data_IF_369948024879
#
_entry.id   IF_369948024879
#
_cell.length_a   1.000
_cell.length_b   1.000
_cell.length_c   1.000
_cell.angle_alpha   90.00
_cell.angle_beta   90.00
_cell.angle_gamma   90.00
#
_symmetry.space_group_name_H-M   'P 1'
#
loop_
_entity.id
_entity.type
_entity.pdbx_description
1 polymer ?
#
# COMPACT_ATOMS: atom_id res chain seq x y z
N UNK A 1 -40.48 44.87 -53.98
CA UNK A 1 -39.71 44.57 -52.74
C UNK A 1 -38.81 43.39 -52.96
N UNK A 2 -37.58 43.03 -52.43
CA UNK A 2 -36.24 42.36 -52.94
C UNK A 2 -35.74 42.11 -51.32
N UNK A 3 -35.52 41.32 -50.54
CA UNK A 3 -34.56 41.32 -49.42
C UNK A 3 -33.62 40.57 -49.69
N UNK A 4 -32.37 40.99 -49.16
CA UNK A 4 -31.18 40.01 -49.81
C UNK A 4 -31.03 39.27 -48.39
N UNK A 5 -30.76 37.94 -48.77
CA UNK A 5 -30.42 37.16 -47.17
C UNK A 5 -29.27 36.88 -47.35
N UNK A 6 -28.29 37.72 -46.30
CA UNK A 6 -27.08 37.55 -45.94
C UNK A 6 -26.74 35.83 -45.18
N UNK A 7 -25.78 35.29 -45.88
CA UNK A 7 -25.20 33.96 -45.73
C UNK A 7 -24.19 34.39 -44.95
N UNK A 8 -24.26 33.75 -43.41
CA UNK A 8 -23.16 33.60 -42.41
C UNK A 8 -22.53 32.51 -42.65
N UNK A 9 -21.13 32.20 -42.69
CA UNK A 9 -20.73 30.82 -43.04
C UNK A 9 -20.04 31.04 -41.74
N UNK A 10 -20.39 30.21 -40.74
CA UNK A 10 -19.84 29.58 -39.88
C UNK A 10 -18.74 28.30 -39.58
N UNK A 11 -18.20 28.60 -39.72
CA UNK A 11 -16.68 27.20 -39.63
C UNK A 11 -16.33 26.82 -38.26
N UNK A 12 -16.97 25.54 -38.15
CA UNK A 12 -16.86 24.60 -37.02
C UNK A 12 -15.74 23.65 -36.97
N UNK A 13 -14.65 24.03 -36.66
CA UNK A 13 -13.34 23.20 -36.22
C UNK A 13 -13.82 22.48 -34.90
N UNK A 14 -13.92 20.90 -35.29
CA UNK A 14 -14.18 20.09 -33.98
C UNK A 14 -12.56 19.41 -33.90
N UNK A 15 -11.66 20.43 -32.72
CA UNK A 15 -10.83 19.50 -32.55
C UNK A 15 -10.66 18.38 -31.38
N UNK A 16 -11.05 16.81 -32.25
CA UNK A 16 -11.53 15.73 -31.42
C UNK A 16 -10.03 15.08 -30.62
N UNK A 17 -9.21 16.04 -29.39
CA UNK A 17 -8.54 15.60 -28.59
C UNK A 17 -8.77 13.98 -27.87
N UNK A 18 -8.87 13.27 -28.61
CA UNK A 18 -8.80 11.85 -27.74
C UNK A 18 -7.08 11.63 -27.29
N UNK A 19 -7.57 12.08 -25.85
CA UNK A 19 -6.51 12.11 -24.89
C UNK A 19 -6.23 10.54 -24.81
N UNK A 20 -5.38 10.11 -25.14
CA UNK A 20 -4.94 8.79 -24.76
C UNK A 20 -4.30 8.67 -23.10
N UNK A 21 -5.39 8.06 -22.49
CA UNK A 21 -5.05 7.78 -21.15
C UNK A 21 -4.38 7.03 -20.93
N UNK A 22 -2.96 6.86 -20.95
CA UNK A 22 -1.61 5.55 -20.50
C UNK A 22 -2.05 5.10 -19.42
N UNK A 23 -1.99 3.39 -19.98
CA UNK A 23 -2.35 2.26 -18.59
C UNK A 23 -1.33 2.79 -17.65
N UNK A 24 -1.94 2.99 -16.26
CA UNK A 24 -0.74 3.66 -15.34
C UNK A 24 -0.19 2.04 -15.38
N UNK A 25 1.29 2.20 -15.06
CA UNK A 25 2.53 1.08 -15.14
C UNK A 25 2.07 0.55 -13.96
N UNK A 26 2.11 -1.28 -13.82
CA UNK A 26 1.98 -1.70 -12.49
C UNK A 26 3.24 -1.00 -11.21
N UNK A 27 2.83 -0.96 -10.14
CA UNK A 27 3.87 -0.25 -8.99
C UNK A 27 5.11 -2.10 -9.52
N UNK A 28 6.52 -1.72 -9.49
CA UNK A 28 7.94 -2.78 -9.53
C UNK A 28 8.35 -2.08 -7.94
N UNK A 29 8.63 -2.94 -7.34
CA UNK A 29 10.32 -2.95 -6.91
C UNK A 29 11.81 -2.54 -7.35
N UNK A 30 11.53 -2.57 -8.79
CA UNK A 30 12.49 -2.47 -9.60
C UNK A 30 12.14 -0.87 -9.83
N UNK A 31 10.95 -0.56 -10.03
CA UNK A 31 11.56 1.31 -10.45
C UNK A 31 11.84 1.88 -9.20
N UNK A 32 13.09 3.09 -9.30
CA UNK A 32 13.96 3.54 -8.62
C UNK A 32 12.47 4.66 -7.73
N UNK A 33 11.54 5.18 -8.84
CA UNK A 33 10.99 5.87 -8.09
C UNK A 33 9.91 5.29 -7.27
N UNK A 34 9.78 4.26 -7.03
CA UNK A 34 8.70 3.30 -6.78
C UNK A 34 8.86 3.60 -4.99
N UNK A 35 9.03 4.66 -4.16
CA UNK A 35 9.25 4.25 -2.83
C UNK A 35 8.49 4.76 -1.59
N UNK A 36 8.41 6.27 -1.84
CA UNK A 36 7.13 6.36 -1.13
C UNK A 36 5.56 7.24 -1.54
N UNK A 37 4.24 6.74 -1.10
CA UNK A 37 3.10 7.05 -1.34
C UNK A 37 2.87 8.50 -1.73
N UNK A 38 1.96 8.97 -3.30
CA UNK A 38 1.85 9.92 -3.24
C UNK A 38 0.59 10.51 -2.07
N UNK A 39 0.15 10.38 -1.05
CA UNK A 39 -0.52 10.48 0.12
C UNK A 39 -0.46 11.46 1.13
N UNK A 40 -0.78 12.10 1.94
CA UNK A 40 -0.74 12.11 3.27
C UNK A 40 -1.56 11.69 4.52
N UNK A 41 -0.74 11.58 5.23
CA UNK A 41 0.77 11.47 4.86
C UNK A 41 1.65 10.16 4.23
N UNK A 42 2.71 10.61 3.67
CA UNK A 42 3.21 9.49 2.90
C UNK A 42 3.81 8.70 3.43
N UNK A 43 3.82 7.55 3.32
CA UNK A 43 4.00 5.74 3.71
C UNK A 43 5.30 5.51 2.27
N UNK A 44 6.35 4.76 3.49
CA UNK A 44 7.38 3.68 2.83
C UNK A 44 6.83 2.59 2.27
N UNK A 45 6.80 2.59 1.01
CA UNK A 45 5.90 1.32 0.10
C UNK A 45 6.66 0.63 0.08
N UNK A 46 8.29 1.01 -0.52
CA UNK A 46 9.33 0.49 -0.59
C UNK A 46 9.43 -0.67 0.83
N UNK A 47 9.39 0.01 2.13
CA UNK A 47 9.60 -0.56 3.28
C UNK A 47 8.67 -1.79 3.11
N UNK A 48 7.52 -1.66 2.84
CA UNK A 48 6.35 -2.16 3.28
C UNK A 48 6.07 -3.09 2.32
N UNK A 49 6.55 -3.33 0.95
CA UNK A 49 5.95 -4.23 -0.15
C UNK A 49 7.03 -5.03 -0.96
N UNK A 50 8.53 -4.18 -0.39
CA UNK A 50 9.35 -4.30 -1.53
C UNK A 50 10.56 -5.12 -0.66
N UNK A 51 10.64 -4.91 0.41
CA UNK A 51 11.92 -5.33 1.26
C UNK A 51 13.02 -4.09 1.25
N UNK A 52 12.92 -3.02 1.83
CA UNK A 52 14.20 -1.72 2.00
C UNK A 52 15.13 -2.72 2.78
N UNK A 53 16.46 -2.82 1.57
CA UNK A 53 18.09 -2.92 1.57
C UNK A 53 18.14 -1.52 1.52
N UNK A 54 19.14 -0.92 3.38
CA UNK A 54 20.16 0.07 3.33
C UNK A 54 21.01 -0.13 2.63
N UNK A 55 21.36 1.28 2.53
CA UNK A 55 23.13 1.28 1.62
C UNK A 55 24.38 0.33 2.80
N UNK A 56 24.18 0.60 4.05
CA UNK A 56 24.75 -0.85 4.41
C UNK A 56 23.94 -2.91 4.02
N UNK A 57 23.22 -2.65 3.30
CA UNK A 57 22.66 -3.86 3.01
C UNK A 57 21.83 -4.16 3.96
N UNK A 58 21.79 -3.68 5.21
CA UNK A 58 20.70 -4.67 6.43
C UNK A 58 19.39 -4.15 5.37
N UNK A 59 18.65 -5.09 5.59
CA UNK A 59 17.27 -5.66 5.11
C UNK A 59 16.37 -4.94 6.51
N UNK A 60 15.38 -4.11 6.59
CA UNK A 60 14.96 -3.53 7.55
C UNK A 60 13.27 -3.82 7.80
N UNK A 61 12.45 -4.13 6.81
CA UNK A 61 10.83 -4.84 6.44
C UNK A 61 10.52 -5.45 4.74
N UNK A 62 9.71 -6.19 5.00
CA UNK A 62 8.82 -6.54 3.69
C UNK A 62 7.70 -6.85 4.67
N UNK A 63 6.32 -6.95 4.35
CA UNK A 63 5.32 -6.75 5.02
C UNK A 63 3.91 -7.73 3.96
N UNK A 64 4.23 -7.62 2.38
CA UNK A 64 3.13 -7.95 1.91
C UNK A 64 4.11 -8.75 0.36
N UNK A 65 2.73 -9.61 -0.24
CA UNK A 65 3.00 -10.14 -1.23
C UNK A 65 2.55 -9.45 -2.32
N UNK A 66 1.91 -8.22 -2.76
CA UNK A 66 1.04 -7.46 -3.60
C UNK A 66 2.15 -7.34 -5.17
N UNK A 67 3.19 -7.19 -4.99
CA UNK A 67 4.38 -6.69 -5.97
C UNK A 67 5.88 -7.88 -5.50
N UNK A 68 5.32 -8.98 -5.06
CA UNK A 68 6.70 -9.78 -4.69
C UNK A 68 7.45 -10.44 -5.69
N UNK A 69 7.14 -10.57 -6.99
CA UNK A 69 7.61 -11.06 -7.95
C UNK A 69 8.76 -9.87 -8.62
N UNK A 70 8.84 -8.65 -8.16
CA UNK A 70 9.70 -7.30 -8.66
C UNK A 70 11.00 -7.04 -7.31
N UNK A 71 10.34 -7.77 -6.54
CA UNK A 71 10.76 -7.37 -4.86
C UNK A 71 12.87 -8.25 -4.99
N UNK A 72 13.77 -7.74 -4.18
CA UNK A 72 14.87 -8.22 -3.98
C UNK A 72 15.10 -9.80 -2.66
N UNK A 73 14.03 -10.92 -3.51
CA UNK A 73 13.86 -11.36 -2.47
C UNK A 73 14.43 -13.15 -3.04
N UNK A 74 14.93 -13.73 -2.85
CA UNK A 74 15.16 -14.90 -2.69
C UNK A 74 14.16 -16.05 -2.14
N UNK A 75 13.77 -16.10 -0.93
CA UNK A 75 12.61 -16.82 -0.87
C UNK A 75 11.78 -16.23 0.62
N UNK A 76 10.56 -17.06 0.99
CA UNK A 76 9.58 -16.46 1.95
C UNK A 76 8.87 -17.44 2.77
N UNK A 77 9.45 -18.03 3.80
CA UNK A 77 8.95 -18.91 4.33
C UNK A 77 8.34 -18.42 5.49
N UNK A 78 7.06 -18.72 4.91
CA UNK A 78 5.65 -18.27 5.90
C UNK A 78 5.26 -19.68 7.05
N UNK A 79 4.66 -18.93 7.63
CA UNK A 79 3.83 -19.70 8.56
C UNK A 79 2.72 -19.67 7.93
N UNK A 80 1.47 -20.59 8.43
CA UNK A 80 0.02 -20.76 7.81
C UNK A 80 -0.24 -19.83 8.38
N UNK A 81 -1.45 -18.86 8.13
CA UNK A 81 -2.35 -17.56 8.11
C UNK A 81 -3.37 -17.92 9.38
N UNK A 82 -3.56 -16.73 10.12
CA UNK A 82 -4.67 -17.14 10.97
C UNK A 82 -5.65 -16.86 10.21
N UNK A 83 -7.10 -16.67 11.40
CA UNK A 83 -8.20 -16.50 10.15
C UNK A 83 -8.35 -15.23 9.70
N UNK A 84 -7.76 -14.24 10.26
CA UNK A 84 -7.76 -12.72 9.27
C UNK A 84 -6.83 -12.60 7.76
N UNK A 85 -6.36 -13.88 7.82
CA UNK A 85 -5.13 -14.02 6.50
C UNK A 85 -3.55 -13.41 6.85
N UNK A 86 -3.29 -12.91 8.04
CA UNK A 86 -1.85 -12.53 8.57
C UNK A 86 -1.19 -13.83 8.93
N UNK A 87 -0.31 -13.17 8.57
CA UNK A 87 1.08 -14.32 8.71
C UNK A 87 2.58 -13.96 8.98
N UNK A 88 3.15 -14.86 10.07
CA UNK A 88 4.43 -14.44 10.33
C UNK A 88 5.31 -15.03 9.39
N UNK A 89 6.67 -14.81 8.98
CA UNK A 89 7.00 -15.25 8.07
C UNK A 89 8.78 -14.86 8.18
N UNK A 90 9.59 -15.42 7.62
CA UNK A 90 11.24 -15.71 7.31
C UNK A 90 11.44 -15.17 5.96
N UNK A 91 11.86 -13.62 5.64
CA UNK A 91 11.98 -13.43 4.01
C UNK A 91 13.67 -13.44 4.04
N UNK A 92 14.35 -14.29 2.78
CA UNK A 92 15.35 -14.38 2.41
C UNK A 92 15.75 -12.98 1.09
N UNK A 93 16.94 -12.74 1.47
CA UNK A 93 16.78 -11.27 0.34
C UNK A 93 18.42 -12.40 -0.80
N UNK A 94 18.03 -11.63 -1.48
CA UNK A 94 19.06 -12.18 -2.84
C UNK A 94 20.84 -11.90 -2.15
N UNK A 95 20.69 -10.49 -1.20
CA UNK A 95 21.98 -10.41 -0.65
C UNK A 95 22.65 -11.19 0.03
N UNK A 96 21.99 -12.42 0.62
CA UNK A 96 21.84 -13.11 1.13
C UNK A 96 21.83 -13.21 3.14
N UNK A 97 20.93 -11.99 3.31
CA UNK A 97 20.54 -11.26 4.85
C UNK A 97 19.35 -12.03 4.68
N UNK A 98 18.34 -12.01 6.04
CA UNK A 98 17.33 -12.17 6.07
C UNK A 98 16.22 -11.59 7.45
N UNK A 99 14.99 -11.41 7.26
CA UNK A 99 14.50 -10.30 7.77
C UNK A 99 13.12 -11.41 8.34
N UNK A 100 13.07 -11.46 9.82
CA UNK A 100 11.32 -11.72 10.11
C UNK A 100 10.14 -11.08 9.96
N UNK A 101 9.29 -10.80 9.61
CA UNK A 101 8.35 -9.94 9.31
C UNK A 101 6.72 -11.04 9.80
N UNK A 102 5.93 -10.06 9.75
CA UNK A 102 4.27 -10.74 9.52
C UNK A 102 3.77 -9.44 8.30
N UNK A 103 3.40 -10.44 7.50
CA UNK A 103 2.44 -9.99 6.10
C UNK A 103 1.37 -9.83 6.16
N UNK A 104 0.46 -8.83 5.41
CA UNK A 104 -1.04 -8.50 5.34
C UNK A 104 -1.56 -9.75 4.34
N UNK A 105 -2.55 -9.71 4.13
CA UNK A 105 -3.14 -11.04 3.39
C UNK A 105 -3.37 -11.26 2.41
N UNK A 106 -3.21 -12.39 1.75
CA UNK A 106 -2.35 -12.76 0.51
C UNK A 106 -3.42 -11.90 -0.95
N UNK A 107 -4.59 -11.68 -0.35
CA UNK A 107 -5.63 -11.34 -1.60
C UNK A 107 -5.55 -9.41 -1.33
N UNK A 108 -4.66 -9.13 -0.97
CA UNK A 108 -4.90 -7.51 -0.42
C UNK A 108 -3.63 -6.94 -1.69
N UNK A 109 -4.41 -5.62 -2.61
CA UNK A 109 -3.09 -5.18 -3.89
C UNK A 109 -2.30 -4.25 -3.15
N UNK A 110 -1.59 -3.68 -3.22
CA UNK A 110 -0.63 -2.19 -2.95
C UNK A 110 -1.57 -1.19 -2.32
N UNK A 111 -3.20 -0.69 -3.22
CA UNK A 111 -3.45 0.38 -2.83
C UNK A 111 -4.57 -0.07 -2.05
N UNK A 112 -5.00 -1.36 -1.43
CA UNK A 112 -5.92 -1.78 -0.11
C UNK A 112 -4.71 -1.73 1.32
N UNK A 113 -3.53 -2.32 1.10
CA UNK A 113 -2.43 -2.26 2.07
C UNK A 113 -2.35 -0.46 2.27
N UNK A 114 -2.30 0.19 0.96
CA UNK A 114 -2.20 1.88 1.39
C UNK A 114 -2.98 2.53 2.31
N UNK A 115 -3.92 2.11 1.65
CA UNK A 115 -5.31 2.28 2.60
C UNK A 115 -5.41 1.72 3.64
N UNK A 116 -5.44 0.87 4.24
CA UNK A 116 -5.03 0.53 5.50
C UNK A 116 -4.23 0.76 6.13
N UNK A 117 -3.23 1.45 6.15
CA UNK A 117 -2.00 1.79 6.57
C UNK A 117 -2.63 3.51 7.07
N UNK A 118 -3.02 4.54 5.90
CA UNK A 118 -3.87 5.13 6.04
C UNK A 118 -5.01 5.50 7.09
N UNK A 119 -5.68 4.24 7.04
CA UNK A 119 -6.69 4.65 7.92
C UNK A 119 -6.28 4.21 9.19
N UNK A 120 -5.64 3.32 9.68
CA UNK A 120 -4.74 2.76 11.11
C UNK A 120 -4.14 4.30 11.23
N UNK A 121 -3.17 4.34 11.01
CA UNK A 121 -2.76 6.10 11.00
C UNK A 121 -3.76 7.09 11.71
N UNK A 122 -4.89 7.48 10.71
CA UNK A 122 -5.85 8.18 11.09
C UNK A 122 -6.77 7.89 12.58
N UNK A 123 -6.75 6.42 12.43
CA UNK A 123 -7.79 5.62 13.54
C UNK A 123 -6.87 5.36 14.83
N UNK A 124 -5.90 5.74 15.31
CA UNK A 124 -4.46 5.16 16.20
C UNK A 124 -5.55 5.23 17.50
N UNK A 125 -5.37 3.84 17.96
CA UNK A 125 -6.57 3.46 19.07
C UNK A 125 -5.65 2.99 20.57
N UNK A 126 -4.45 3.20 19.75
CA UNK A 126 -3.41 2.58 21.01
C UNK A 126 -1.73 2.49 20.79
N UNK A 127 -1.28 3.02 21.49
CA UNK A 127 0.71 2.88 21.92
C UNK A 127 1.05 1.73 21.26
N UNK A 128 2.10 1.05 20.77
CA UNK A 128 2.75 0.09 19.97
C UNK A 128 3.70 -0.32 21.48
N UNK A 129 4.27 -1.63 21.79
CA UNK A 129 4.99 -1.90 22.30
C UNK A 129 5.75 -2.91 21.71
N UNK A 130 7.46 -2.74 21.91
CA UNK A 130 7.99 -1.79 22.40
C UNK A 130 8.10 -0.51 21.32
N UNK A 131 7.00 0.12 20.79
CA UNK A 131 7.07 1.33 20.12
C UNK A 131 6.21 1.35 19.18
N UNK A 132 5.72 2.84 18.38
CA UNK A 132 4.73 2.79 17.37
C UNK A 132 3.48 3.40 17.56
N UNK A 133 2.36 2.84 16.97
CA UNK A 133 0.92 3.12 17.41
C UNK A 133 0.52 1.75 16.69
N UNK A 134 -0.90 1.80 17.34
CA UNK A 134 -1.59 0.58 16.76
C UNK A 134 -2.94 1.38 15.84
N UNK A 135 -3.51 0.74 14.88
CA UNK A 135 -4.83 0.90 14.83
C UNK A 135 -5.45 0.01 13.66
N UNK A 136 -6.67 -0.02 13.43
CA UNK A 136 -7.47 -1.02 12.78
C UNK A 136 -7.28 -0.92 11.40
N UNK A 137 -6.98 -2.21 10.58
CA UNK A 137 -6.78 -2.69 8.83
C UNK A 137 -8.72 -1.20 8.19
N UNK A 138 -9.33 -1.82 8.69
CA UNK A 138 -10.20 -1.24 8.31
C UNK A 138 -11.46 -0.67 9.17
N UNK A 139 -12.29 -0.05 8.81
CA UNK A 139 -13.56 0.49 9.47
C UNK A 139 -14.65 -0.60 9.69
N UNK A 140 -15.35 -1.00 11.22
CA UNK A 140 -16.22 -1.93 11.69
C UNK A 140 -17.12 -2.03 10.37
N UNK A 141 -17.71 -1.14 9.51
CA UNK A 141 -18.41 -1.40 8.32
C UNK A 141 -17.73 -1.66 6.86
N UNK A 142 -17.98 -2.78 6.81
CA UNK A 142 -17.18 -3.58 5.52
C UNK A 142 -16.98 -2.04 4.20
N UNK A 143 -15.91 -2.13 3.98
CA UNK A 143 -15.47 -1.36 2.29
C UNK A 143 -14.12 -1.75 1.97
N UNK A 144 -14.30 -2.24 0.31
CA UNK A 144 -13.45 -3.09 -0.25
C UNK A 144 -12.36 -2.46 -0.65
N UNK A 145 -12.10 -1.17 -0.20
CA UNK A 145 -10.91 -0.58 -0.89
C UNK A 145 -9.75 -0.58 0.31
N UNK A 146 -10.16 -1.41 1.64
CA UNK A 146 -9.23 -1.65 3.04
C UNK A 146 -8.86 -3.13 2.22
N UNK A 147 -7.47 -3.23 2.89
CA UNK A 147 -7.17 -5.00 3.13
C UNK A 147 -7.79 -5.26 4.66
N UNK A 148 -8.71 -6.60 4.26
CA UNK A 148 -8.99 -7.09 5.21
C UNK A 148 -9.08 -8.55 4.57
N UNK A 149 -8.99 -9.36 6.27
CA UNK A 149 -8.85 -10.60 5.75
C UNK A 149 -10.21 -11.72 5.01
N UNK A 150 -10.03 -12.57 4.41
CA UNK A 150 -10.45 -13.66 3.59
C UNK A 150 -11.99 -13.83 3.69
N UNK A 151 -12.12 -13.35 4.52
CA UNK A 151 -14.08 -13.51 5.23
C UNK A 151 -13.97 -11.86 5.66
N UNK A 152 -13.30 -10.93 5.40
CA UNK A 152 -13.41 -9.35 5.76
C UNK A 152 -13.14 -8.74 7.10
N UNK A 153 -12.18 -9.90 7.92
CA UNK A 153 -11.85 -10.00 9.03
C UNK A 153 -11.13 -8.35 8.77
N UNK A 154 -11.12 -7.31 10.07
CA UNK A 154 -10.41 -6.34 10.48
C UNK A 154 -9.01 -7.01 11.46
N UNK A 155 -7.98 -6.57 11.00
CA UNK A 155 -7.07 -7.24 11.94
C UNK A 155 -6.47 -5.56 12.66
N UNK A 156 -5.27 -5.62 13.30
CA UNK A 156 -4.06 -4.65 13.81
C UNK A 156 -3.46 -4.56 13.07
N UNK A 157 -2.67 -3.04 12.42
CA UNK A 157 -1.63 -2.65 11.91
C UNK A 157 -0.87 -1.92 12.68
N UNK A 158 0.26 -2.48 13.37
CA UNK A 158 1.59 -1.52 14.09
C UNK A 158 1.78 -0.59 12.84
N UNK A 159 2.48 0.44 13.33
CA UNK A 159 2.93 1.84 12.69
C UNK A 159 4.10 2.39 13.54
N UNK A 160 4.87 2.91 12.46
CA UNK A 160 6.39 4.04 12.85
C UNK A 160 5.85 5.76 11.76
N UNK A 161 5.47 6.46 12.73
CA UNK A 161 5.79 7.99 12.48
C UNK A 161 7.23 8.18 12.24
N UNK A 162 7.48 9.33 11.79
CA UNK A 162 8.78 10.49 11.97
C UNK A 162 8.52 11.25 12.44
N UNK A 163 9.19 12.24 12.72
CA UNK A 163 8.50 13.61 13.26
C UNK A 163 8.00 14.53 12.33
N UNK A 164 8.68 14.60 11.05
CA UNK A 164 7.69 14.96 9.83
C UNK A 164 6.40 14.61 9.21
N UNK A 165 5.54 13.26 10.67
CA UNK A 165 4.22 12.83 9.96
C UNK A 165 4.49 11.65 8.83
N UNK A 166 5.83 11.58 8.13
CA UNK A 166 5.92 10.42 7.40
C UNK A 166 5.68 9.00 7.95
N UNK A 167 5.00 8.08 7.59
CA UNK A 167 5.03 6.91 8.15
C UNK A 167 6.10 6.35 7.16
N UNK A 168 7.39 5.55 8.15
CA UNK A 168 8.66 4.91 7.78
C UNK A 168 7.97 3.49 7.79
N UNK A 169 6.74 2.60 8.36
CA UNK A 169 6.98 1.23 8.73
C UNK A 169 5.79 1.46 8.65
N UNK A 170 4.39 -0.11 8.32
CA UNK A 170 3.28 -0.34 9.07
C UNK A 170 3.14 -1.45 8.38
N UNK A 171 2.90 -3.00 9.51
CA UNK A 171 2.84 -3.79 9.28
C UNK A 171 1.53 -4.77 10.17
N UNK A 172 0.99 -5.96 10.04
CA UNK A 172 0.10 -5.99 10.44
C UNK A 172 0.71 -6.96 12.00
N UNK A 173 0.02 -6.18 13.02
CA UNK A 173 0.14 -6.76 14.64
C UNK A 173 -0.36 -8.19 15.44
N UNK A 174 0.15 -9.29 15.13
CA UNK A 174 -0.52 -10.43 15.33
C UNK A 174 -0.61 -10.31 17.12
N UNK A 175 -1.13 -10.84 17.41
CA UNK A 175 -1.86 -11.37 19.08
C UNK A 175 -2.81 -9.81 19.67
N UNK A 176 -3.07 -9.09 18.53
CA UNK A 176 -3.93 -7.70 18.81
C UNK A 176 -5.37 -8.01 18.02
N UNK A 177 -6.03 -7.22 18.83
CA UNK A 177 -7.84 -7.07 18.39
C UNK A 177 -8.12 -6.22 17.78
N UNK A 178 -8.90 -5.63 16.77
CA UNK A 178 -9.81 -4.38 16.53
C UNK A 178 -10.65 -4.53 17.80
N UNK A 179 -10.81 -3.13 18.67
CA UNK A 179 -12.00 -2.77 19.01
C UNK A 179 -13.38 -2.89 18.08
N UNK A 180 -14.49 -2.97 18.88
CA UNK A 180 -15.83 -3.14 18.35
C UNK A 180 -16.48 -1.69 17.70
#
# INVERSE_FOLDING_TARGET
MAVQVVRLVVLVFSLAACGAAGAAEKPSCEDESFGWSQTNPSVNLRHVLCGEVKKNGDVVGMHSRAIIDTAPVKEVQAQPPQADGVYSTKVFFENGKSKNSTFYPDNCGVEQVTNSILYAVKHSHAPGKPWGKLGCSAPAKPDPKYCTGPGGERFVIRFAEFDDGRINTAFPQMGESCPQ
#
